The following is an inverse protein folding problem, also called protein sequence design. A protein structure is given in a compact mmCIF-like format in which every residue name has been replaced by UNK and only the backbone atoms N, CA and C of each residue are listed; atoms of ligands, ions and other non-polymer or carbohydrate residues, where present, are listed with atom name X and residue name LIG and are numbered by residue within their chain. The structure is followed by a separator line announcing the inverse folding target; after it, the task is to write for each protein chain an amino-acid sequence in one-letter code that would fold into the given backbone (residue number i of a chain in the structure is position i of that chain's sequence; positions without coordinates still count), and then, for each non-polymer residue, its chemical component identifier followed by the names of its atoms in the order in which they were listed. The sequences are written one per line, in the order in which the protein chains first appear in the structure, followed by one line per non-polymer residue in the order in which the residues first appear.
data_IF_462146975148
#
_entry.id   IF_462146975148
#
_cell.length_a   1.000
_cell.length_b   1.000
_cell.length_c   1.000
_cell.angle_alpha   90.00
_cell.angle_beta   90.00
_cell.angle_gamma   90.00
#
_symmetry.space_group_name_H-M   'P 1'
#
loop_
_entity.id
_entity.type
_entity.pdbx_description
1 polymer ?
#
# COMPACT_ATOMS: atom_id res chain seq x y z
N UNK A 1 -27.74 16.44 -49.06
CA UNK A 1 -28.01 16.01 -47.80
C UNK A 1 -27.33 15.40 -47.59
N UNK A 2 -25.94 15.39 -46.88
CA UNK A 2 -25.31 14.69 -45.71
C UNK A 2 -25.80 14.19 -44.79
N UNK A 3 -25.95 12.60 -44.50
CA UNK A 3 -26.29 12.37 -43.14
C UNK A 3 -25.32 11.70 -42.64
N UNK A 4 -25.08 12.51 -41.31
CA UNK A 4 -24.23 12.05 -39.80
C UNK A 4 -24.23 10.32 -39.57
N UNK A 5 -23.39 9.52 -39.65
CA UNK A 5 -23.05 7.96 -39.35
C UNK A 5 -22.60 8.15 -37.99
N UNK A 6 -23.21 8.17 -37.16
CA UNK A 6 -23.07 8.15 -35.56
C UNK A 6 -22.08 7.08 -35.45
N UNK A 7 -20.95 6.68 -35.13
CA UNK A 7 -19.90 6.10 -34.54
C UNK A 7 -20.39 5.42 -33.62
N UNK A 8 -20.86 3.72 -33.50
CA UNK A 8 -21.63 3.22 -32.00
C UNK A 8 -19.84 2.54 -31.48
N UNK A 9 -19.57 3.49 -30.57
CA UNK A 9 -18.06 3.32 -30.21
C UNK A 9 -18.87 1.98 -29.51
N UNK A 10 -17.69 0.62 -29.12
CA UNK A 10 -17.92 -0.70 -29.00
C UNK A 10 -17.84 -0.53 -27.19
N UNK A 11 -18.86 -0.04 -26.59
CA UNK A 11 -18.80 0.10 -24.75
C UNK A 11 -18.72 -0.43 -24.16
N UNK A 12 -18.66 -2.13 -24.33
CA UNK A 12 -18.17 -3.31 -23.64
C UNK A 12 -16.65 -3.73 -23.90
N UNK A 13 -15.90 -3.65 -24.83
CA UNK A 13 -14.44 -3.57 -24.84
C UNK A 13 -13.56 -2.93 -23.57
N UNK A 14 -14.30 -1.59 -23.27
CA UNK A 14 -14.01 -0.63 -22.04
C UNK A 14 -14.14 -1.63 -20.51
N UNK A 15 -15.16 -1.97 -20.56
CA UNK A 15 -15.42 -2.48 -18.94
C UNK A 15 -14.76 -3.79 -18.23
N UNK A 16 -14.01 -4.52 -18.99
CA UNK A 16 -13.20 -5.72 -18.78
C UNK A 16 -11.62 -5.40 -18.43
N UNK A 17 -11.05 -4.16 -19.00
CA UNK A 17 -9.64 -3.36 -18.91
C UNK A 17 -9.49 -2.72 -17.15
N UNK A 18 -11.12 -2.00 -17.13
CA UNK A 18 -11.67 -1.29 -15.81
C UNK A 18 -11.16 -2.37 -14.38
N UNK A 19 -11.32 -3.57 -14.24
CA UNK A 19 -11.66 -4.53 -13.29
C UNK A 19 -10.26 -4.93 -13.03
N UNK A 20 -9.30 -5.26 -14.43
CA UNK A 20 -7.68 -5.80 -13.96
C UNK A 20 -7.12 -4.60 -13.28
N UNK A 21 -7.53 -3.51 -13.71
CA UNK A 21 -6.97 -2.25 -12.77
C UNK A 21 -7.13 -2.02 -11.60
N UNK A 22 -8.41 -2.16 -11.55
CA UNK A 22 -9.07 -1.94 -9.83
C UNK A 22 -8.57 -3.22 -8.97
N UNK A 23 -8.12 -4.60 -9.47
CA UNK A 23 -7.62 -5.10 -8.35
C UNK A 23 -5.79 -5.05 -7.99
N UNK A 24 -5.19 -4.39 -9.24
CA UNK A 24 -3.98 -3.58 -8.06
C UNK A 24 -4.00 -3.05 -7.35
N UNK A 25 -4.98 -2.02 -7.24
CA UNK A 25 -5.67 -1.14 -6.69
C UNK A 25 -5.62 -1.37 -5.09
N UNK A 26 -6.10 -2.29 -5.10
CA UNK A 26 -6.36 -2.92 -3.58
C UNK A 26 -5.16 -3.12 -2.75
N UNK A 27 -4.25 -4.19 -3.42
CA UNK A 27 -3.10 -4.39 -2.30
C UNK A 27 -2.34 -3.22 -2.17
N UNK A 28 -2.68 -2.14 -2.77
CA UNK A 28 -1.65 -0.55 -2.79
C UNK A 28 -2.41 -0.27 -1.48
N UNK A 29 -3.59 -0.45 -0.84
CA UNK A 29 -4.23 0.04 0.31
C UNK A 29 -3.50 -0.31 1.42
N UNK A 30 -3.36 -1.70 1.39
CA UNK A 30 -2.63 -2.68 2.73
C UNK A 30 -1.49 -2.43 2.99
N UNK A 31 -0.32 -2.38 1.98
CA UNK A 31 0.73 -2.09 2.46
C UNK A 31 1.37 -0.40 2.98
N UNK A 32 0.29 0.37 2.13
CA UNK A 32 0.53 1.79 2.75
C UNK A 32 0.06 1.97 4.36
N UNK A 33 -0.92 1.06 4.31
CA UNK A 33 -1.48 0.81 5.98
C UNK A 33 -0.86 0.32 7.07
N UNK A 34 0.13 -0.43 6.69
CA UNK A 34 1.08 -1.01 7.45
C UNK A 34 2.05 -0.09 7.78
N UNK A 35 2.42 0.56 7.15
CA UNK A 35 3.59 1.67 7.53
C UNK A 35 3.14 3.19 8.93
N UNK A 36 1.42 3.10 8.65
CA UNK A 36 0.37 4.11 9.21
C UNK A 36 0.32 3.49 10.55
N UNK A 37 0.38 2.02 11.16
CA UNK A 37 0.20 1.25 11.93
C UNK A 37 0.82 1.49 13.35
N UNK A 38 -0.02 1.59 14.49
CA UNK A 38 0.65 1.50 15.81
C UNK A 38 1.88 0.12 16.09
N UNK A 39 1.32 -0.54 15.07
CA UNK A 39 2.02 -1.52 15.31
C UNK A 39 3.09 -2.28 14.21
N UNK A 40 3.22 -0.57 12.84
CA UNK A 40 3.72 -0.94 12.16
C UNK A 40 5.58 -0.73 12.24
N UNK A 41 5.89 -0.72 10.98
CA UNK A 41 7.84 -0.69 11.13
C UNK A 41 8.05 0.94 11.53
N UNK A 42 7.38 1.88 11.19
CA UNK A 42 8.13 3.13 11.28
C UNK A 42 7.87 3.63 12.65
N UNK A 43 6.80 3.17 13.20
CA UNK A 43 6.19 3.30 14.61
C UNK A 43 7.21 2.59 15.45
N UNK A 44 7.67 1.47 15.06
CA UNK A 44 8.60 0.33 16.08
C UNK A 44 10.08 1.08 15.74
N UNK A 45 10.24 1.95 14.89
CA UNK A 45 11.74 2.67 15.07
C UNK A 45 11.90 3.54 15.56
N UNK A 46 10.63 4.54 15.81
CA UNK A 46 10.66 5.65 17.25
C UNK A 46 10.59 4.93 18.86
N UNK A 47 10.07 3.34 18.71
CA UNK A 47 10.12 3.23 19.64
C UNK A 47 11.27 2.35 20.08
N UNK A 48 12.20 1.86 19.39
CA UNK A 48 13.92 1.68 19.62
C UNK A 48 14.62 2.97 19.65
N UNK A 49 14.24 4.20 19.32
CA UNK A 49 14.88 5.14 19.38
C UNK A 49 14.99 5.60 20.89
N UNK A 50 13.99 5.89 21.72
CA UNK A 50 13.65 5.81 23.01
C UNK A 50 13.61 5.15 23.84
N UNK A 51 13.80 3.41 23.78
CA UNK A 51 14.26 2.23 24.67
C UNK A 51 15.60 2.16 24.45
N UNK A 52 16.60 2.87 23.58
CA UNK A 52 17.82 3.00 23.38
C UNK A 52 18.12 4.24 23.94
N UNK A 53 17.84 5.39 23.87
CA UNK A 53 18.38 6.41 24.44
C UNK A 53 18.91 7.25 23.05
N UNK A 54 18.79 6.53 21.75
CA UNK A 54 19.54 7.46 20.73
C UNK A 54 18.31 7.47 19.99
N UNK A 55 18.22 8.77 19.59
CA UNK A 55 17.57 9.36 18.82
C UNK A 55 17.68 9.48 17.21
N UNK A 56 19.07 8.93 16.67
CA UNK A 56 19.49 8.81 15.38
C UNK A 56 19.03 7.74 14.63
N UNK A 57 18.31 6.90 16.06
CA UNK A 57 17.90 5.43 15.47
C UNK A 57 16.25 5.75 14.73
N UNK A 58 15.38 6.97 15.45
CA UNK A 58 14.36 7.53 14.17
C UNK A 58 13.85 7.15 13.27
N UNK A 59 14.76 8.43 12.59
CA UNK A 59 14.48 8.81 11.40
C UNK A 59 15.00 8.10 10.08
N UNK A 60 14.65 6.78 10.48
CA UNK A 60 15.31 5.68 9.06
C UNK A 60 14.53 5.63 7.98
N UNK A 61 12.78 5.97 8.01
CA UNK A 61 12.14 5.42 7.61
C UNK A 61 11.59 7.25 6.91
N UNK A 62 12.80 8.18 6.74
CA UNK A 62 12.01 9.87 6.39
C UNK A 62 13.38 9.46 5.33
N UNK A 63 13.32 10.88 4.66
CA UNK A 63 14.21 11.43 3.81
C UNK A 63 15.28 12.21 4.80
N UNK A 64 16.30 12.49 3.70
CA UNK A 64 17.45 12.95 4.55
C UNK A 64 17.33 14.09 5.36
N UNK A 65 16.59 15.02 4.13
CA UNK A 65 16.28 16.00 4.49
C UNK A 65 15.38 16.80 5.96
N UNK A 66 14.38 15.25 6.34
CA UNK A 66 13.26 15.22 6.98
C UNK A 66 14.12 14.68 8.44
N UNK A 67 15.11 14.48 8.34
CA UNK A 67 15.79 13.19 9.54
C UNK A 67 16.05 14.52 11.01
N UNK A 68 16.41 15.65 10.62
CA UNK A 68 16.92 16.28 11.64
C UNK A 68 15.60 16.93 12.81
N UNK A 69 14.46 16.85 12.01
CA UNK A 69 13.44 17.48 12.79
C UNK A 69 12.44 15.90 13.52
N UNK A 70 12.82 15.02 12.68
CA UNK A 70 12.10 13.80 13.59
C UNK A 70 13.41 13.29 14.99
N UNK A 71 14.72 13.88 14.73
CA UNK A 71 16.01 13.46 16.09
C UNK A 71 15.26 14.39 16.98
N UNK A 72 15.16 16.00 16.45
CA UNK A 72 13.94 16.58 17.45
C UNK A 72 13.95 15.77 18.16
N UNK A 73 12.15 16.02 17.71
CA UNK A 73 11.14 15.18 18.25
C UNK A 73 11.63 13.85 19.41
N UNK A 74 12.26 13.44 18.43
CA UNK A 74 12.74 12.32 19.52
C UNK A 74 13.21 12.48 20.83
N UNK A 75 14.23 13.61 20.62
CA UNK A 75 14.93 14.23 21.72
C UNK A 75 13.59 14.75 22.58
N UNK A 76 12.80 16.03 22.62
CA UNK A 76 11.78 16.44 23.38
C UNK A 76 10.89 15.67 23.76
N UNK A 77 10.72 14.52 22.95
CA UNK A 77 9.71 12.88 23.46
C UNK A 77 10.60 12.52 24.93
N UNK A 78 11.69 12.39 24.38
CA UNK A 78 12.86 11.83 25.90
C UNK A 78 12.63 12.50 26.89
N UNK A 79 12.71 14.06 26.95
CA UNK A 79 12.55 14.93 27.79
C UNK A 79 11.28 14.81 28.29
N UNK A 80 10.10 14.91 28.20
CA UNK A 80 8.68 14.92 28.07
C UNK A 80 8.42 13.63 28.80
N UNK A 81 8.95 12.51 28.30
CA UNK A 81 7.97 10.83 29.65
C UNK A 81 8.90 11.16 30.89
N UNK A 82 9.84 11.81 31.19
CA UNK A 82 10.49 12.12 32.25
C UNK A 82 9.35 12.81 33.02
N UNK A 83 8.39 13.53 32.69
CA UNK A 83 7.46 14.28 33.26
C UNK A 83 6.16 13.62 34.24
N UNK A 84 6.62 12.27 33.64
CA UNK A 84 5.39 11.25 34.18
C UNK A 84 4.07 10.27 33.21
N UNK A 85 3.45 9.56 33.21
CA UNK A 85 2.66 8.71 32.97
C UNK A 85 1.39 9.38 31.64
N UNK A 86 1.04 10.33 31.79
CA UNK A 86 0.53 11.25 30.88
C UNK A 86 1.41 12.11 30.12
N UNK A 87 1.82 12.63 30.16
CA UNK A 87 3.21 13.64 29.44
C UNK A 87 3.88 12.50 28.75
N UNK A 88 4.15 11.16 29.30
CA UNK A 88 5.03 10.00 28.08
C UNK A 88 3.88 9.48 27.46
N UNK A 89 2.14 8.88 27.32
CA UNK A 89 1.22 8.76 26.55
C UNK A 89 1.49 9.77 25.70
N UNK A 90 1.72 11.14 25.67
CA UNK A 90 1.07 12.81 25.02
C UNK A 90 2.29 12.61 24.13
N UNK A 91 3.38 12.31 24.72
CA UNK A 91 4.45 13.00 23.92
C UNK A 91 4.97 11.60 22.96
N UNK A 92 4.75 10.26 23.20
CA UNK A 92 5.10 9.09 22.84
C UNK A 92 3.63 9.33 21.44
N UNK A 93 2.72 9.60 21.54
CA UNK A 93 1.47 9.81 20.38
C UNK A 93 1.90 10.84 19.46
N UNK A 94 2.65 11.57 20.31
CA UNK A 94 2.93 13.07 18.98
C UNK A 94 4.28 12.75 18.22
N UNK A 95 5.35 11.90 18.77
CA UNK A 95 5.92 11.25 18.31
C UNK A 95 6.21 10.39 17.04
N UNK A 96 4.96 9.42 17.09
CA UNK A 96 4.57 8.61 16.21
C UNK A 96 3.59 9.50 15.01
N UNK A 97 2.94 10.37 15.34
CA UNK A 97 1.75 10.63 14.80
C UNK A 97 2.97 11.99 13.63
N UNK A 98 3.98 12.27 14.10
CA UNK A 98 4.72 13.20 13.18
C UNK A 98 5.90 12.58 12.62
N UNK A 99 6.44 11.37 13.04
CA UNK A 99 7.23 10.30 12.09
C UNK A 99 6.56 9.51 10.68
N UNK A 100 5.09 9.38 11.25
CA UNK A 100 4.68 8.74 10.29
C UNK A 100 4.34 9.86 9.30
N UNK A 101 3.40 10.79 9.35
CA UNK A 101 3.28 11.66 8.54
C UNK A 101 4.23 12.38 8.10
N UNK A 102 5.30 12.69 7.76
CA UNK A 102 6.60 12.82 7.60
C UNK A 102 6.93 11.54 6.28
N UNK A 103 6.97 10.46 7.00
CA UNK A 103 7.25 8.82 6.56
C UNK A 103 6.16 9.40 5.08
N UNK A 104 4.97 9.21 5.31
CA UNK A 104 3.71 9.51 3.98
C UNK A 104 3.76 10.33 3.66
N UNK A 105 4.51 11.76 3.78
CA UNK A 105 4.62 13.23 2.42
C UNK A 105 6.14 12.54 1.77
N UNK A 106 6.93 11.96 2.66
CA UNK A 106 8.34 11.04 1.45
C UNK A 106 7.67 10.46 0.43
N UNK A 107 6.60 9.68 0.41
CA UNK A 107 5.69 8.60 -0.26
C UNK A 107 4.82 9.26 -0.85
N UNK A 108 4.40 10.43 -0.94
CA UNK A 108 3.63 11.24 -1.85
C UNK A 108 2.46 10.78 -1.30
N UNK A 109 2.06 10.94 0.10
CA UNK A 109 0.85 10.03 0.12
C UNK A 109 0.24 11.04 1.64
N UNK A 110 -1.39 10.91 1.60
CA UNK A 110 -1.88 11.66 2.40
C UNK A 110 -1.72 11.04 3.95
N UNK A 111 -1.62 11.40 4.60
CA UNK A 111 -1.41 11.24 6.39
C UNK A 111 -3.01 11.35 6.35
N UNK A 112 -3.84 10.24 6.96
CA UNK A 112 -5.17 10.42 8.07
C UNK A 112 -5.11 10.11 8.61
N UNK A 113 -3.99 10.28 9.80
CA UNK A 113 -4.31 9.35 11.36
C UNK A 113 -3.67 7.74 11.42
N UNK A 114 -2.77 8.06 12.42
CA UNK A 114 -2.15 6.86 12.85
C UNK A 114 -3.41 5.82 13.06
N UNK A 115 -3.25 4.40 12.52
CA UNK A 115 -3.80 3.40 12.15
C UNK A 115 -4.07 2.44 13.22
N UNK A 116 -4.99 1.85 14.28
CA UNK A 116 -5.09 0.84 15.02
C UNK A 116 -4.05 -0.02 14.58
N UNK A 117 -3.25 -1.31 15.84
CA UNK A 117 -2.77 -2.37 15.65
C UNK A 117 -3.13 -3.27 15.54
N UNK A 118 -3.32 -4.38 15.31
CA UNK A 118 -3.84 -6.07 15.30
C UNK A 118 -4.36 -5.67 14.05
N UNK A 119 -4.31 -5.10 13.07
CA UNK A 119 -5.29 -5.01 11.60
C UNK A 119 -4.46 -6.35 10.95
N UNK A 120 -5.23 -6.84 9.87
CA UNK A 120 -4.59 -7.95 8.94
C UNK A 120 -3.94 -7.09 7.55
N UNK A 121 -2.84 -7.17 7.53
CA UNK A 121 -1.46 -6.69 6.57
C UNK A 121 -1.92 -7.33 5.04
N UNK A 122 -2.38 -8.31 5.25
CA UNK A 122 -1.96 -9.58 4.19
C UNK A 122 -1.05 -10.37 4.31
N UNK A 123 -1.13 -11.72 2.96
CA UNK A 123 0.22 -12.37 3.51
C UNK A 123 1.81 -11.87 3.04
N UNK A 124 1.33 -10.97 1.83
CA UNK A 124 2.47 -10.56 1.26
C UNK A 124 3.45 -9.42 2.58
N UNK A 125 3.03 -8.92 3.41
CA UNK A 125 3.72 -8.21 4.46
C UNK A 125 3.99 -9.29 5.22
N UNK A 126 4.02 -10.05 5.78
CA UNK A 126 4.45 -10.82 6.75
C UNK A 126 5.52 -11.62 6.15
N UNK A 127 5.11 -12.09 5.02
CA UNK A 127 6.43 -12.74 4.25
C UNK A 127 7.69 -11.77 3.53
N UNK A 128 7.18 -10.61 3.46
CA UNK A 128 8.59 -9.83 3.13
C UNK A 128 9.15 -9.74 4.83
N UNK A 129 8.42 -9.61 5.76
CA UNK A 129 9.45 -9.32 7.30
C UNK A 129 10.01 -10.66 7.62
N UNK A 130 9.32 -12.07 7.40
CA UNK A 130 10.06 -12.84 7.45
C UNK A 130 11.55 -12.95 6.74
N UNK A 131 11.33 -12.95 5.77
CA UNK A 131 11.94 -12.70 4.23
C UNK A 131 13.50 -11.95 4.71
N UNK A 132 13.13 -10.44 5.53
CA UNK A 132 14.29 -9.81 6.45
C UNK A 132 15.03 -10.57 6.95
N UNK A 133 13.98 -11.26 8.46
CA UNK A 133 14.77 -11.72 9.49
C UNK A 133 15.46 -12.97 9.06
N UNK A 134 15.40 -13.99 7.91
CA UNK A 134 15.31 -15.00 7.63
C UNK A 134 16.69 -15.06 6.77
N UNK A 135 16.87 -13.94 5.94
CA UNK A 135 17.51 -14.39 4.67
C UNK A 135 17.18 -14.87 3.20
N UNK A 136 16.14 -15.30 3.57
CA UNK A 136 15.14 -16.54 2.74
C UNK A 136 13.94 -15.62 1.90
N UNK A 137 14.35 -15.57 0.51
CA UNK A 137 13.24 -15.08 -0.30
C UNK A 137 12.34 -15.95 -0.59
N UNK A 138 12.32 -17.45 -0.62
CA UNK A 138 11.26 -18.03 -0.77
C UNK A 138 9.81 -17.82 -1.05
N UNK A 139 9.54 -17.65 0.30
CA UNK A 139 7.72 -17.19 0.80
C UNK A 139 7.58 -16.38 0.09
N UNK A 140 8.29 -15.28 0.23
CA UNK A 140 7.63 -13.88 -0.27
C UNK A 140 7.58 -14.31 -1.85
N UNK A 141 8.99 -14.55 -2.68
CA UNK A 141 8.74 -14.66 -4.35
C UNK A 141 7.41 -15.24 -4.99
N UNK A 142 7.51 -16.80 -3.85
CA UNK A 142 5.77 -17.15 -4.64
C UNK A 142 4.83 -16.76 -4.44
N UNK A 143 4.22 -15.41 -3.57
CA UNK A 143 2.96 -14.76 -3.73
C UNK A 143 3.15 -14.03 -4.85
N UNK A 144 3.74 -13.69 -5.26
CA UNK A 144 3.99 -12.46 -6.14
C UNK A 144 3.64 -13.52 -7.79
N UNK A 145 4.71 -14.28 -7.41
CA UNK A 145 4.89 -15.35 -8.67
C UNK A 145 3.43 -16.11 -9.14
N UNK A 146 2.55 -16.63 -7.95
CA UNK A 146 1.52 -17.31 -8.04
C UNK A 146 0.71 -16.15 -8.50
N UNK A 147 0.44 -15.27 -8.00
CA UNK A 147 -0.87 -14.73 -8.42
C UNK A 147 -0.67 -13.79 -9.81
N UNK A 148 0.38 -13.56 -10.34
CA UNK A 148 0.53 -13.05 -11.71
C UNK A 148 0.30 -14.38 -12.67
N UNK A 149 0.69 -15.66 -12.36
CA UNK A 149 0.58 -17.31 -13.14
C UNK A 149 -1.26 -17.08 -13.35
N UNK A 150 -1.18 -16.77 -12.00
CA UNK A 150 -3.24 -17.07 -11.92
C UNK A 150 -4.28 -16.54 -13.09
N UNK A 151 -3.24 -15.06 -12.67
CA UNK A 151 -4.01 -13.81 -13.20
C UNK A 151 -3.83 -14.05 -14.80
N UNK A 152 -2.47 -14.49 -15.21
CA UNK A 152 -2.28 -15.23 -16.83
C UNK A 152 -2.84 -16.09 -17.49
N UNK A 153 -3.27 -17.50 -16.85
CA UNK A 153 -4.12 -18.10 -16.93
C UNK A 153 -5.28 -17.70 -16.88
N UNK A 154 -6.20 -17.11 -16.20
CA UNK A 154 -7.74 -16.44 -16.06
C UNK A 154 -7.60 -16.05 -17.66
N UNK A 155 -7.13 -14.56 -17.84
CA UNK A 155 -7.21 -13.68 -19.02
C UNK A 155 -6.86 -14.20 -20.41
N UNK A 156 -5.77 -15.12 -20.35
CA UNK A 156 -5.49 -16.03 -21.21
C UNK A 156 -7.19 -16.69 -21.76
N UNK A 157 -7.95 -17.82 -20.88
CA UNK A 157 -8.71 -18.35 -20.61
C UNK A 157 -9.55 -17.54 -21.23
N UNK A 158 -10.24 -16.42 -21.05
CA UNK A 158 -11.32 -16.00 -21.48
C UNK A 158 -10.92 -14.70 -22.64
N UNK A 159 -9.48 -14.97 -23.51
CA UNK A 159 -9.67 -14.90 -24.65
C UNK A 159 -10.06 -15.60 -25.51
N UNK A 160 -9.37 -17.06 -25.41
CA UNK A 160 -9.56 -18.03 -25.68
C UNK A 160 -10.92 -18.22 -26.07
N UNK A 161 -11.66 -18.90 -25.59
CA UNK A 161 -13.10 -18.98 -25.30
C UNK A 161 -13.98 -17.51 -26.37
N UNK A 162 -13.21 -16.32 -26.36
CA UNK A 162 -13.81 -15.62 -27.43
C UNK A 162 -13.48 -15.33 -28.63
N UNK A 163 -12.44 -16.28 -28.57
CA UNK A 163 -11.28 -16.61 -29.84
C UNK A 163 -12.16 -16.77 -31.08
N UNK A 164 -13.46 -17.66 -30.94
CA UNK A 164 -14.12 -18.36 -31.86
C UNK A 164 -15.31 -17.28 -31.84
N UNK A 165 -15.94 -16.08 -31.50
CA UNK A 165 -16.65 -15.32 -31.47
C UNK A 165 -17.15 -15.24 -33.33
N UNK A 166 -18.37 -15.95 -33.72
CA UNK A 166 -18.86 -15.54 -34.77
C UNK A 166 -20.21 -14.86 -34.81
N UNK A 167 -20.12 -13.69 -34.97
CA UNK A 167 -21.29 -12.44 -34.77
C UNK A 167 -22.01 -13.07 -36.24
N UNK A 168 -23.02 -13.43 -35.49
CA UNK A 168 -24.33 -13.96 -36.54
C UNK A 168 -24.78 -13.31 -37.14
N UNK A 169 -25.00 -13.20 -38.31
CA UNK A 169 -25.24 -12.88 -39.86
C UNK A 169 -26.89 -12.85 -40.01
N UNK A 170 -27.76 -12.97 -38.79
CA UNK A 170 -28.87 -13.43 -38.57
C UNK A 170 -30.25 -12.53 -38.18
N UNK A 171 -29.43 -10.95 -38.13
CA UNK A 171 -30.28 -9.80 -38.33
C UNK A 171 -30.75 -9.51 -39.36
N UNK A 172 -31.18 -10.60 -39.95
CA UNK A 172 -31.88 -10.19 -41.17
C UNK A 172 -33.25 -9.54 -41.11
N UNK A 173 -33.23 -8.11 -41.28
CA UNK A 173 -34.39 -7.02 -40.80
C UNK A 173 -35.11 -7.10 -42.37
N UNK A 174 -36.42 -7.74 -42.15
CA UNK A 174 -37.59 -7.58 -43.28
C UNK A 174 -37.49 -6.02 -43.58
N UNK A 175 -37.92 -5.73 -44.74
CA UNK A 175 -38.14 -4.66 -45.26
C UNK A 175 -38.84 -3.80 -44.67
#
# INVERSE_FOLDING_TARGET
MGTFRRTRMCTTKTLMAAAIAAGLLVGVQSARAHCDGLDGPVVAAAQNAWQSGDANRAPIWVRLQDADEIKKTCQDTLAMRKLGSQAQAFADHYLFETLVRIHRAGENARHTGLKPAGRDPGPAIPAADKAIETGAERDLAQLPTEEVRRGLRKHLNEVLEKKNFAPDASMSRPM
#
